data_IF_552010461946
#
_entry.id   IF_552010461946
#
_cell.length_a   1.000
_cell.length_b   1.000
_cell.length_c   1.000
_cell.angle_alpha   90.00
_cell.angle_beta   90.00
_cell.angle_gamma   90.00
#
_symmetry.space_group_name_H-M   'P 1'
#
loop_
_entity.id
_entity.type
_entity.pdbx_description
1 polymer ?
#
# COMPACT_ATOMS: atom_id res chain seq x y z
N UNK A 1 8.90 -10.56 9.08
CA UNK A 1 7.98 -12.11 8.86
C UNK A 1 7.58 -11.88 7.82
N UNK A 2 7.58 -12.89 7.22
CA UNK A 2 7.01 -13.61 5.74
C UNK A 2 5.45 -13.47 6.13
N UNK A 3 4.74 -12.72 5.32
CA UNK A 3 3.37 -13.60 5.16
C UNK A 3 3.31 -14.39 3.85
N UNK A 4 2.44 -14.57 4.08
CA UNK A 4 1.88 -16.15 3.48
C UNK A 4 0.66 -16.30 2.53
N UNK A 5 0.70 -16.88 1.51
CA UNK A 5 -0.69 -16.73 0.67
C UNK A 5 -2.13 -17.24 2.06
N UNK A 6 -1.58 -18.54 2.58
CA UNK A 6 -2.61 -18.95 3.71
C UNK A 6 -3.39 -17.80 4.32
N UNK A 7 -2.23 -17.21 4.91
CA UNK A 7 -2.78 -15.89 5.59
C UNK A 7 -3.80 -15.38 4.85
N UNK A 8 -3.16 -14.78 3.40
CA UNK A 8 -4.08 -13.40 2.87
C UNK A 8 -5.24 -14.23 2.56
N UNK A 9 -5.52 -15.66 2.08
CA UNK A 9 -6.58 -16.11 2.13
C UNK A 9 -7.70 -16.32 3.39
N UNK A 10 -7.52 -16.77 4.06
CA UNK A 10 -7.64 -16.30 5.84
C UNK A 10 -8.81 -14.64 5.86
N UNK A 11 -7.52 -13.69 5.86
CA UNK A 11 -8.17 -12.83 5.67
C UNK A 11 -9.06 -12.47 5.14
N UNK A 12 -9.16 -13.29 3.50
CA UNK A 12 -10.45 -12.79 3.12
C UNK A 12 -11.59 -13.34 3.09
N UNK A 13 -11.15 -14.75 3.90
CA UNK A 13 -12.53 -15.23 4.76
C UNK A 13 -13.11 -14.46 5.71
N UNK A 14 -12.78 -13.30 6.40
CA UNK A 14 -12.98 -12.81 7.49
C UNK A 14 -12.20 -12.99 8.59
N UNK A 15 -11.41 -13.89 8.45
CA UNK A 15 -10.26 -13.90 10.18
C UNK A 15 -9.72 -12.88 10.49
N UNK A 16 -10.50 -12.35 11.76
CA UNK A 16 -9.61 -11.14 12.43
C UNK A 16 -8.72 -11.29 12.24
N UNK A 17 -7.56 -12.61 13.72
CA UNK A 17 -6.03 -12.20 13.54
C UNK A 17 -5.41 -12.59 12.16
N UNK A 18 -5.76 -12.91 11.13
CA UNK A 18 -5.36 -12.69 9.72
C UNK A 18 -5.29 -11.25 8.82
N UNK A 19 -5.95 -10.15 9.16
CA UNK A 19 -6.61 -9.58 8.75
C UNK A 19 -5.38 -8.28 9.63
N UNK A 20 -5.35 -8.69 10.74
CA UNK A 20 -4.24 -7.93 12.01
C UNK A 20 -3.02 -8.12 11.36
N UNK A 21 -2.64 -9.18 11.39
CA UNK A 21 -1.16 -9.94 10.61
C UNK A 21 -0.83 -8.94 9.43
N UNK A 22 -1.91 -8.64 8.36
CA UNK A 22 -1.55 -7.79 7.41
C UNK A 22 -1.88 -6.18 7.72
N UNK A 23 -2.42 -5.68 8.50
CA UNK A 23 -2.43 -4.89 9.08
C UNK A 23 -0.89 -4.13 9.49
N UNK A 24 -0.66 -5.26 10.41
CA UNK A 24 1.13 -4.95 11.16
C UNK A 24 1.89 -4.44 10.02
N UNK A 25 1.87 -5.51 8.66
CA UNK A 25 2.76 -6.03 7.68
C UNK A 25 3.09 -4.78 6.84
N UNK A 26 1.46 -4.31 6.74
CA UNK A 26 1.47 -3.03 5.99
C UNK A 26 1.56 -1.84 6.87
N UNK A 27 1.21 -1.79 8.10
CA UNK A 27 1.68 -0.09 8.47
C UNK A 27 2.86 -0.12 9.10
N UNK A 28 3.54 -1.31 8.74
CA UNK A 28 5.28 -0.98 9.64
C UNK A 28 6.33 -1.26 8.23
N UNK A 29 6.31 -0.64 7.23
CA UNK A 29 7.57 -0.72 5.88
C UNK A 29 7.40 -1.08 4.64
N UNK A 30 6.10 -1.95 4.44
CA UNK A 30 5.06 -2.22 3.17
C UNK A 30 4.14 -1.79 2.44
N UNK A 31 3.83 -0.33 3.33
CA UNK A 31 2.52 -0.01 2.44
C UNK A 31 3.22 0.38 1.53
N UNK A 32 4.04 0.99 0.88
CA UNK A 32 4.90 1.37 -0.88
C UNK A 32 4.99 0.27 -1.89
N UNK A 33 4.88 -1.03 -1.08
CA UNK A 33 5.00 -2.09 -1.78
C UNK A 33 3.15 -2.56 -2.47
N UNK A 34 2.47 -2.37 -1.27
CA UNK A 34 1.51 -2.18 -1.61
C UNK A 34 0.60 -1.02 -2.43
N UNK A 35 0.56 0.06 -2.37
CA UNK A 35 0.56 1.27 -3.03
C UNK A 35 0.90 1.23 -4.57
N UNK A 36 2.08 0.39 -5.23
CA UNK A 36 3.02 0.34 -6.05
C UNK A 36 1.89 -0.96 -6.57
N UNK A 37 1.68 -2.00 -5.92
CA UNK A 37 0.74 -3.01 -6.42
C UNK A 37 -0.87 -2.73 -6.91
N UNK A 38 -1.38 -1.56 -6.08
CA UNK A 38 -2.48 -1.04 -6.29
C UNK A 38 -2.19 -0.01 -7.68
N UNK A 39 -1.71 0.81 -8.33
CA UNK A 39 -0.85 1.44 -8.69
C UNK A 39 -0.77 0.54 -10.37
N UNK A 40 0.12 -0.38 -10.17
CA UNK A 40 0.26 -1.51 -11.29
C UNK A 40 -0.80 -2.20 -11.77
N UNK A 41 -1.77 -2.73 -10.67
CA UNK A 41 -3.15 -3.39 -11.16
C UNK A 41 -4.12 -2.54 -11.84
N UNK A 42 -4.68 -1.33 -11.22
CA UNK A 42 -5.73 -0.51 -11.25
C UNK A 42 -5.39 1.01 -11.92
N UNK A 43 -4.07 1.60 -12.06
CA UNK A 43 -3.90 2.85 -12.68
C UNK A 43 -4.21 3.89 -11.20
N UNK A 44 -4.40 3.56 -10.14
CA UNK A 44 -4.87 4.39 -8.71
C UNK A 44 -3.48 5.49 -8.76
N UNK A 45 -3.77 6.92 -8.29
CA UNK A 45 -2.73 7.35 -7.76
C UNK A 45 -2.09 7.09 -6.50
N UNK A 46 -0.86 7.08 -6.45
CA UNK A 46 0.14 6.60 -5.15
C UNK A 46 -0.01 8.14 -4.67
N UNK A 47 0.12 8.15 -3.19
CA UNK A 47 -0.31 9.22 -2.01
C UNK A 47 0.96 8.67 -1.24
N UNK A 48 1.30 9.41 -0.54
CA UNK A 48 2.34 9.10 0.54
C UNK A 48 2.67 10.20 1.40
N UNK A 49 2.72 10.18 2.59
CA UNK A 49 3.36 11.38 3.88
C UNK A 49 4.74 11.02 4.09
N UNK A 50 5.12 11.87 4.38
CA UNK A 50 6.70 12.17 4.54
C UNK A 50 7.28 12.82 5.77
N UNK A 51 7.76 11.89 6.48
CA UNK A 51 8.93 11.71 7.56
C UNK A 51 10.10 12.40 7.34
N UNK A 52 10.76 14.13 7.89
CA UNK A 52 11.62 14.33 7.91
C UNK A 52 12.56 14.54 6.43
N UNK A 53 11.29 15.02 5.65
CA UNK A 53 11.47 15.44 3.79
C UNK A 53 12.06 14.21 3.43
N UNK A 54 12.76 13.18 3.53
CA UNK A 54 13.29 11.66 3.37
C UNK A 54 13.21 10.74 3.56
N UNK A 55 11.76 10.26 4.05
CA UNK A 55 11.27 8.63 4.44
C UNK A 55 9.70 9.18 4.02
N UNK A 56 9.31 7.93 3.98
CA UNK A 56 7.97 7.89 3.40
C UNK A 56 7.62 7.25 4.75
N UNK A 57 6.21 8.29 5.87
CA UNK A 57 6.13 7.64 7.18
C UNK A 57 4.60 6.42 6.37
N UNK A 58 3.90 6.72 5.84
CA UNK A 58 2.42 5.65 5.21
C UNK A 58 2.89 6.12 3.72
N UNK A 59 2.12 4.69 2.80
CA UNK A 59 1.61 4.89 1.56
C UNK A 59 0.45 4.42 1.42
N UNK A 60 -0.57 4.89 0.34
CA UNK A 60 -1.39 4.56 -0.34
C UNK A 60 -1.86 4.63 -1.39
N UNK A 61 -2.90 4.62 -2.14
CA UNK A 61 -3.81 5.35 -3.12
C UNK A 61 -4.99 5.64 -2.88
N UNK A 62 -4.98 6.74 -4.06
CA UNK A 62 -6.10 7.76 -4.65
C UNK A 62 -7.18 6.96 -5.62
N UNK A 63 -8.44 6.89 -5.46
CA UNK A 63 -8.99 6.49 -6.22
C UNK A 63 -9.75 7.25 -7.52
N UNK A 64 -10.21 6.83 -8.14
CA UNK A 64 -11.19 7.51 -9.34
C UNK A 64 -12.04 8.39 -8.57
N UNK A 65 -12.79 7.78 -7.93
CA UNK A 65 -13.69 8.54 -7.18
C UNK A 65 -13.76 9.69 -5.90
N UNK A 66 -12.56 9.77 -5.68
CA UNK A 66 -11.94 10.59 -4.90
C UNK A 66 -11.40 10.37 -3.48
N UNK A 67 -12.07 9.02 -3.03
CA UNK A 67 -11.99 8.49 -2.17
C UNK A 67 -10.25 7.76 -2.06
N UNK A 68 -10.30 7.65 -0.70
CA UNK A 68 -8.69 6.90 -0.04
C UNK A 68 -8.63 5.53 -0.30
N UNK A 69 -7.86 4.57 -0.54
CA UNK A 69 -7.59 3.10 -0.13
C UNK A 69 -6.64 2.77 0.20
N UNK A 70 -6.33 1.93 1.59
CA UNK A 70 -4.93 1.23 1.79
C UNK A 70 -5.47 -0.43 2.49
N UNK A 71 -4.62 -1.22 3.00
CA UNK A 71 -4.97 -2.15 3.13
C UNK A 71 -6.18 -2.52 4.50
N UNK A 72 -6.49 -1.67 5.21
CA UNK A 72 -7.53 -1.97 6.26
C UNK A 72 -9.21 -1.83 5.46
N UNK A 73 -9.00 -0.09 4.86
CA UNK A 73 -10.41 0.50 4.63
C UNK A 73 -10.25 1.34 3.56
N UNK A 74 -11.35 1.87 3.11
CA UNK A 74 -12.17 2.91 2.40
C UNK A 74 -11.98 4.31 3.32
N UNK A 75 -11.27 5.34 2.63
CA UNK A 75 -11.45 6.52 3.62
C UNK A 75 -11.31 7.52 2.79
N UNK A 76 -12.69 8.66 3.47
CA UNK A 76 -12.76 9.99 2.52
C UNK A 76 -11.88 11.07 2.89
N UNK A 77 -10.96 11.26 3.95
CA UNK A 77 -10.03 11.83 4.10
C UNK A 77 -8.56 11.46 4.43
N UNK A 78 -7.49 12.22 4.77
CA UNK A 78 -6.03 11.62 4.52
C UNK A 78 -5.96 11.46 6.17
N UNK A 79 -7.36 11.74 7.13
CA UNK A 79 -6.31 12.21 8.19
C UNK A 79 -6.15 10.87 9.10
N UNK A 80 -6.66 9.86 9.01
CA UNK A 80 -6.23 8.43 9.51
C UNK A 80 -5.27 8.50 8.93
N UNK A 81 -4.88 8.12 7.78
CA UNK A 81 -3.68 7.96 6.68
C UNK A 81 -2.42 8.18 7.18
N UNK A 82 -2.51 9.67 7.23
CA UNK A 82 -1.06 10.50 7.26
C UNK A 82 -1.34 9.97 9.01
N UNK A 83 -1.92 9.63 9.93
CA UNK A 83 -1.33 9.27 11.42
C UNK A 83 -0.36 8.02 11.49
N UNK A 84 -0.24 7.87 10.40
CA UNK A 84 0.53 6.22 10.70
C UNK A 84 1.96 6.88 10.16
N UNK A 85 2.22 8.46 9.95
CA UNK A 85 3.49 8.60 10.15
C UNK A 85 3.07 10.46 9.74
N UNK A 86 3.70 10.50 11.30
CA UNK A 86 3.80 12.21 11.73
C UNK A 86 4.55 13.04 10.31
N UNK A 87 3.80 13.03 9.69
CA UNK A 87 5.07 13.95 7.55
C UNK A 87 4.06 15.17 8.06
N UNK A 88 5.18 15.93 7.59
CA UNK A 88 5.06 17.38 6.83
C UNK A 88 4.37 17.49 6.27
N UNK A 89 4.25 16.97 5.20
CA UNK A 89 3.39 17.20 3.62
C UNK A 89 3.20 15.25 3.18
N UNK A 90 1.98 15.83 2.55
CA UNK A 90 1.50 14.54 1.52
C UNK A 90 1.83 15.07 0.20
N UNK A 91 2.85 13.82 -0.66
CA UNK A 91 3.21 13.82 -1.94
C UNK A 91 2.47 12.96 -2.98
N UNK A 92 1.92 13.42 -3.95
CA UNK A 92 1.38 12.49 -5.07
C UNK A 92 1.89 12.15 -6.11
N UNK A 93 1.96 10.51 -6.79
CA UNK A 93 2.34 10.51 -8.13
C UNK A 93 1.50 9.48 -8.85
N UNK A 94 1.46 10.21 -10.21
CA UNK A 94 0.67 9.54 -11.09
C UNK A 94 1.74 8.41 -12.14
N UNK A 95 2.54 8.52 -11.90
CA UNK A 95 3.70 7.88 -12.64
C UNK A 95 4.67 6.92 -11.39
N UNK A 96 4.53 5.52 -11.31
CA UNK A 96 5.31 4.57 -10.34
C UNK A 96 6.60 5.12 -10.27
N UNK A 97 7.33 5.55 -11.39
CA UNK A 97 9.08 5.47 -11.24
C UNK A 97 8.99 7.25 -11.14
N UNK A 98 8.30 8.25 -11.06
CA UNK A 98 8.50 9.36 -10.23
C UNK A 98 8.26 9.31 -8.48
N UNK A 99 7.61 7.89 -8.47
CA UNK A 99 7.33 7.74 -6.73
C UNK A 99 8.64 6.93 -6.42
N UNK A 100 9.69 5.62 -6.79
CA UNK A 100 10.28 5.27 -7.04
C UNK A 100 11.90 5.79 -6.93
N UNK A 101 11.69 6.62 -8.11
CA UNK A 101 13.27 7.88 -7.94
C UNK A 101 13.04 8.48 -6.53
N UNK A 102 11.53 9.35 -5.85
CA UNK A 102 11.55 9.97 -4.83
C UNK A 102 12.50 9.03 -3.73
N UNK A 103 12.18 7.90 -4.04
CA UNK A 103 12.54 6.78 -2.78
C UNK A 103 13.80 6.62 -2.95
N UNK A 104 14.68 7.29 -3.76
CA UNK A 104 16.06 6.82 -3.67
C UNK A 104 16.67 5.28 -4.00
N UNK A 105 15.54 4.68 -4.49
CA UNK A 105 15.66 2.91 -4.59
C UNK A 105 17.16 3.40 -5.49
N UNK A 106 18.14 2.42 -5.26
CA UNK A 106 19.33 1.83 -6.51
C UNK A 106 18.75 0.41 -6.83
N UNK A 107 19.10 0.20 -8.41
CA UNK A 107 18.45 -0.57 -9.46
C UNK A 107 18.60 -1.98 -8.44
N UNK A 108 19.27 -2.33 -7.54
CA UNK A 108 19.66 -3.43 -6.96
C UNK A 108 19.05 -3.81 -6.05
N UNK A 109 18.57 -2.47 -5.41
CA UNK A 109 17.69 -2.55 -3.51
C UNK A 109 16.40 -3.06 -4.45
N UNK A 110 15.75 -2.97 -5.67
CA UNK A 110 14.57 -3.14 -6.08
C UNK A 110 14.25 -4.44 -6.15
N UNK A 111 15.10 -5.80 -5.75
CA UNK A 111 14.84 -6.86 -5.32
C UNK A 111 14.20 -7.33 -4.27
N UNK A 112 14.63 -6.16 -3.33
CA UNK A 112 13.96 -6.50 -2.14
C UNK A 112 12.38 -6.30 -2.13
N UNK A 113 12.20 -4.84 -2.86
CA UNK A 113 11.16 -4.17 -3.16
C UNK A 113 10.75 -5.48 -4.06
N UNK A 114 10.93 -6.31 -4.84
CA UNK A 114 10.62 -7.56 -5.87
C UNK A 114 9.71 -8.61 -4.93
N UNK A 115 10.44 -9.55 -4.11
CA UNK A 115 9.55 -10.02 -2.87
C UNK A 115 8.57 -9.91 -2.80
N UNK A 116 8.77 -8.80 -1.53
CA UNK A 116 7.03 -8.03 -1.17
C UNK A 116 6.04 -7.79 -1.87
N UNK A 117 6.50 -7.09 -3.08
CA UNK A 117 5.94 -6.44 -4.45
C UNK A 117 5.02 -7.89 -4.96
N UNK A 118 5.28 -9.11 -5.40
CA UNK A 118 5.09 -10.29 -5.38
C UNK A 118 3.94 -10.67 -4.23
N UNK A 119 3.56 -10.45 -2.87
CA UNK A 119 2.96 -10.30 -2.18
C UNK A 119 2.13 -9.24 -1.95
N UNK A 120 2.48 -8.25 -2.00
CA UNK A 120 1.48 -7.09 -2.29
C UNK A 120 0.59 -7.21 -3.31
N UNK A 121 0.72 -8.15 -4.58
CA UNK A 121 -0.12 -8.22 -5.58
C UNK A 121 -0.98 -9.27 -5.19
N UNK A 122 -0.57 -10.33 -5.04
CA UNK A 122 -1.40 -11.26 -4.14
C UNK A 122 -2.78 -10.90 -3.29
N UNK A 123 -1.83 -9.94 -2.34
CA UNK A 123 -3.27 -9.25 -0.77
C UNK A 123 -3.84 -8.81 -2.29
N UNK A 124 -3.70 -7.53 -2.94
CA UNK A 124 -4.62 -6.95 -3.82
C UNK A 124 -5.53 -7.68 -4.60
N UNK A 125 -4.95 -9.10 -5.20
CA UNK A 125 -6.21 -10.05 -6.19
C UNK A 125 -7.14 -10.64 -4.89
N UNK A 126 -6.57 -11.27 -3.96
CA UNK A 126 -7.23 -12.02 -3.39
C UNK A 126 -7.96 -11.37 -2.18
N UNK A 127 -7.37 -10.33 -1.91
CA UNK A 127 -8.04 -9.72 -0.35
C UNK A 127 -8.35 -8.39 -0.72
N UNK A 128 -8.31 -7.32 -1.16
CA UNK A 128 -8.24 -6.00 -1.58
C UNK A 128 -9.50 -5.71 -2.53
N UNK A 129 -9.49 -6.74 -3.77
CA UNK A 129 -9.82 -6.04 -4.82
C UNK A 129 -11.61 -7.02 -4.85
N UNK A 130 -11.47 -8.28 -4.47
CA UNK A 130 -12.78 -8.42 -3.88
C UNK A 130 -13.76 -8.15 -2.92
N UNK A 131 -12.98 -7.41 -1.47
CA UNK A 131 -13.32 -6.93 -0.60
C UNK A 131 -14.16 -5.69 -0.65
N UNK A 132 -13.57 -4.72 -1.51
CA UNK A 132 -13.42 -3.60 -2.15
C UNK A 132 -14.66 -3.38 -3.40
N UNK A 133 -14.58 -4.07 -4.00
CA UNK A 133 -15.15 -4.14 -5.33
C UNK A 133 -14.23 -3.40 -6.40
N UNK A 134 -13.07 -3.30 -6.54
CA UNK A 134 -11.98 -2.95 -7.32
C UNK A 134 -12.28 -3.37 -8.46
N UNK A 135 -12.54 -2.58 -9.68
CA UNK A 135 -12.53 -2.41 -11.08
C UNK A 135 -11.62 -1.38 -11.67
N UNK A 136 -11.21 -1.95 -13.04
CA UNK A 136 -10.60 -0.81 -13.50
C UNK A 136 -11.41 0.31 -14.42
#
# INVERSE_FOLDING_TARGET
MTLSIATIKSAAAGCESAIELLNEHYCYGHCMDLAIALHRAYGYTIQASMVESKWVGHAWVRLPDGTYLDILSRYTDTDELESFGDGECTLSFTNEGDFVSMLGIKENELEVFSNDLAIAQEVVGIYLAPKFNLSL
#
